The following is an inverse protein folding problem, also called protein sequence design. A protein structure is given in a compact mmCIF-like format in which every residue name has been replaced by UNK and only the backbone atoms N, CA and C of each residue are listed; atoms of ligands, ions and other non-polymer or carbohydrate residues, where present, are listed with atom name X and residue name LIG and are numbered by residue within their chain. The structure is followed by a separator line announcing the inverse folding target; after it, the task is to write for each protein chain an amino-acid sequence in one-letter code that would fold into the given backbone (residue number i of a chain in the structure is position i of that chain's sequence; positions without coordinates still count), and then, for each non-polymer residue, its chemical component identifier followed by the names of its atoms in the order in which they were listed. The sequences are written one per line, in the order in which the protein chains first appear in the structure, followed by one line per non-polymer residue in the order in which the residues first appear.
data_IF_224948766726
#
_entry.id   IF_224948766726
#
_cell.length_a   1.000
_cell.length_b   1.000
_cell.length_c   1.000
_cell.angle_alpha   90.00
_cell.angle_beta   90.00
_cell.angle_gamma   90.00
#
_symmetry.space_group_name_H-M   'P 1'
#
loop_
_entity.id
_entity.type
_entity.pdbx_description
1 polymer ?
#
# COMPACT_ATOMS: atom_id res chain seq x y z
N UNK A 1 -4.77 -24.85 -26.28
CA UNK A 1 -4.72 -24.50 -24.70
C UNK A 1 -3.21 -23.59 -24.60
N UNK A 2 -3.71 -22.27 -24.52
CA UNK A 2 -2.59 -21.15 -24.28
C UNK A 2 -2.62 -21.03 -23.11
N UNK A 3 -1.13 -22.13 -22.67
CA UNK A 3 -0.88 -21.73 -20.58
C UNK A 3 -0.54 -20.06 -21.07
N UNK A 4 -1.20 -19.72 -20.59
CA UNK A 4 -1.12 -17.93 -19.82
C UNK A 4 0.05 -18.14 -18.72
N UNK A 5 1.50 -17.99 -18.78
CA UNK A 5 2.17 -18.23 -18.18
C UNK A 5 1.85 -16.86 -16.93
N UNK A 6 0.87 -16.92 -15.83
CA UNK A 6 1.10 -16.05 -15.01
C UNK A 6 2.24 -15.37 -14.53
N UNK A 7 2.26 -14.20 -15.29
CA UNK A 7 3.92 -13.13 -15.01
C UNK A 7 3.56 -13.01 -13.60
N UNK A 8 4.72 -13.08 -12.70
CA UNK A 8 4.66 -12.80 -11.53
C UNK A 8 5.30 -11.19 -11.78
N UNK A 9 4.25 -10.67 -11.63
CA UNK A 9 4.78 -8.96 -11.40
C UNK A 9 4.82 -8.84 -9.74
N UNK A 10 5.98 -7.52 -9.77
CA UNK A 10 6.48 -7.43 -8.22
C UNK A 10 5.90 -5.73 -8.29
N UNK A 11 4.79 -5.34 -7.73
CA UNK A 11 4.53 -3.92 -6.96
C UNK A 11 5.55 -3.85 -6.27
N UNK A 12 6.15 -2.33 -6.61
CA UNK A 12 7.21 -1.83 -5.51
C UNK A 12 6.85 -0.60 -5.52
N UNK A 13 7.12 -0.10 -4.15
CA UNK A 13 6.58 1.05 -3.62
C UNK A 13 7.49 1.90 -3.02
N UNK A 14 7.01 3.41 -2.90
CA UNK A 14 8.47 3.96 -2.19
C UNK A 14 7.59 5.30 -1.32
N UNK A 15 7.51 5.22 0.31
CA UNK A 15 6.37 5.73 0.88
C UNK A 15 7.32 7.14 1.70
N UNK A 16 6.33 8.10 2.13
CA UNK A 16 7.05 9.18 2.50
C UNK A 16 5.72 9.91 3.70
N UNK A 17 6.00 10.45 5.06
CA UNK A 17 5.46 11.50 5.66
C UNK A 17 5.57 12.66 4.92
N UNK A 18 4.13 13.36 4.93
CA UNK A 18 3.83 14.67 4.10
C UNK A 18 4.06 15.76 5.27
N UNK A 19 4.14 16.85 5.48
CA UNK A 19 4.26 17.69 6.22
C UNK A 19 3.24 19.00 5.54
N UNK A 20 3.71 18.90 4.65
CA UNK A 20 3.21 20.17 3.39
C UNK A 20 2.40 19.33 2.66
N UNK A 21 0.61 19.41 2.62
CA UNK A 21 0.08 18.47 1.61
C UNK A 21 -0.31 19.58 0.47
N UNK A 22 -0.46 21.01 0.67
CA UNK A 22 -0.28 21.75 -0.25
C UNK A 22 0.60 21.68 -0.95
N UNK A 23 1.57 22.07 -0.60
CA UNK A 23 3.01 22.00 -1.84
C UNK A 23 3.15 20.88 -2.25
N UNK A 24 2.91 19.58 -1.31
CA UNK A 24 3.22 18.50 -2.27
C UNK A 24 1.75 18.73 -3.59
N UNK A 25 0.76 18.57 -3.52
CA UNK A 25 -0.28 18.95 -4.79
C UNK A 25 0.33 20.08 -5.55
N UNK A 26 1.01 21.23 -5.25
CA UNK A 26 1.41 21.81 -6.10
C UNK A 26 2.31 21.69 -6.73
N UNK A 27 3.49 20.89 -6.46
CA UNK A 27 4.75 20.58 -7.14
C UNK A 27 4.41 19.09 -8.26
N UNK A 28 3.01 18.43 -7.96
CA UNK A 28 2.56 17.43 -8.70
C UNK A 28 2.18 18.12 -9.83
N UNK A 29 1.47 19.03 -9.59
CA UNK A 29 0.64 19.64 -10.71
C UNK A 29 1.25 20.10 -11.60
N UNK A 30 2.62 21.12 -10.91
CA UNK A 30 3.72 22.00 -11.92
C UNK A 30 4.23 20.35 -12.71
N UNK A 31 3.95 19.45 -12.28
CA UNK A 31 4.77 18.00 -12.98
C UNK A 31 4.02 17.29 -14.34
N UNK A 32 2.63 18.09 -14.23
CA UNK A 32 1.75 17.46 -14.93
C UNK A 32 0.83 15.96 -14.64
N UNK A 33 0.83 16.16 -13.13
CA UNK A 33 0.39 14.80 -12.36
C UNK A 33 -1.05 15.49 -11.66
N UNK A 34 -1.87 15.36 -12.39
CA UNK A 34 -3.63 15.55 -12.19
C UNK A 34 -4.17 13.74 -11.19
N UNK A 35 -4.29 14.68 -9.88
CA UNK A 35 -4.46 13.64 -8.98
C UNK A 35 -6.42 13.43 -8.69
N UNK A 36 -6.92 12.48 -8.84
CA UNK A 36 -8.26 12.05 -8.55
C UNK A 36 -9.02 13.50 -7.64
N UNK A 37 -9.96 12.93 -7.40
CA UNK A 37 -10.68 13.61 -5.77
C UNK A 37 -10.61 12.31 -5.21
N UNK A 38 -10.72 12.79 -3.40
CA UNK A 38 -10.58 12.28 -2.74
C UNK A 38 -11.38 10.89 -2.73
N UNK A 39 -10.98 9.62 -2.17
CA UNK A 39 -11.36 8.51 -1.95
C UNK A 39 -11.71 7.88 -0.82
N UNK A 40 -12.83 7.61 -0.24
CA UNK A 40 -12.56 7.23 1.27
C UNK A 40 -12.36 5.41 0.69
N UNK A 41 -11.31 5.01 1.36
CA UNK A 41 -11.02 3.84 1.72
C UNK A 41 -10.98 3.09 2.99
N UNK A 42 -12.11 1.93 3.26
CA UNK A 42 -12.09 1.15 5.00
C UNK A 42 -11.44 -0.18 4.79
N UNK A 43 -9.82 -0.20 4.85
CA UNK A 43 -9.43 -1.29 4.96
C UNK A 43 -9.30 -2.46 6.72
N UNK A 44 -9.76 -3.37 6.61
CA UNK A 44 -8.81 -4.37 7.70
C UNK A 44 -7.73 -5.36 7.01
N UNK A 45 -6.73 -5.39 7.72
CA UNK A 45 -5.89 -6.03 7.36
C UNK A 45 -5.67 -7.44 8.13
N UNK A 46 -5.32 -9.05 7.49
CA UNK A 46 -5.26 -10.16 7.98
C UNK A 46 -3.91 -10.32 7.55
N UNK A 47 -3.61 -11.36 9.29
CA UNK A 47 -2.81 -11.94 8.84
C UNK A 47 -2.82 -13.44 9.09
N UNK A 48 -1.71 -14.69 8.62
CA UNK A 48 -1.94 -15.35 9.00
C UNK A 48 -1.79 -16.31 10.67
N UNK A 49 -2.60 -16.72 11.77
CA UNK A 49 -2.75 -16.65 12.89
C UNK A 49 -1.19 -17.18 13.80
N UNK A 50 -0.47 -17.45 13.16
CA UNK A 50 0.87 -17.90 13.51
C UNK A 50 2.12 -17.09 13.70
N UNK A 51 1.79 -15.59 12.50
CA UNK A 51 2.42 -14.46 12.67
C UNK A 51 1.99 -13.12 13.38
N UNK A 52 2.65 -13.05 14.12
CA UNK A 52 3.14 -11.81 15.21
C UNK A 52 3.57 -10.55 14.61
N UNK A 53 3.56 -9.15 15.48
CA UNK A 53 3.82 -8.42 15.11
C UNK A 53 5.57 -8.18 15.75
N UNK A 54 6.90 -8.17 14.92
CA UNK A 54 7.48 -8.21 15.45
C UNK A 54 8.67 -9.62 14.74
N UNK A 55 7.86 -10.23 13.90
CA UNK A 55 8.31 -11.23 12.93
C UNK A 55 8.53 -10.51 11.61
N UNK A 56 9.62 -11.40 11.29
CA UNK A 56 9.78 -10.75 9.50
C UNK A 56 8.21 -11.20 9.09
N UNK A 57 7.93 -10.10 7.70
CA UNK A 57 6.97 -9.65 6.93
C UNK A 57 7.59 -10.58 5.83
N UNK A 58 8.66 -10.95 5.55
CA UNK A 58 9.21 -11.22 4.07
C UNK A 58 9.00 -12.52 3.87
N UNK A 59 8.43 -13.12 2.73
CA UNK A 59 8.02 -14.59 2.48
C UNK A 59 6.80 -14.60 3.22
N UNK A 60 6.29 -13.96 4.10
CA UNK A 60 4.59 -13.87 4.53
C UNK A 60 3.28 -13.53 3.80
N UNK A 61 2.42 -14.18 3.34
CA UNK A 61 1.23 -13.78 2.50
C UNK A 61 0.20 -13.10 3.72
N UNK A 62 -0.04 -11.48 3.27
CA UNK A 62 -0.79 -10.59 3.95
C UNK A 62 -2.00 -10.44 3.26
N UNK A 63 -3.83 -10.64 3.66
CA UNK A 63 -4.87 -9.98 3.26
C UNK A 63 -5.52 -8.75 3.92
N UNK A 64 -5.92 -8.14 2.66
CA UNK A 64 -6.82 -7.14 3.16
C UNK A 64 -8.23 -6.79 2.68
N UNK A 65 -9.18 -6.86 3.29
CA UNK A 65 -10.49 -6.46 2.63
C UNK A 65 -10.50 -5.05 2.23
N UNK A 66 -11.05 -4.40 1.47
CA UNK A 66 -11.11 -2.78 1.89
C UNK A 66 -12.84 -2.83 0.80
N UNK A 67 -12.82 -1.49 1.45
CA UNK A 67 -14.08 -1.15 0.91
C UNK A 67 -13.80 -0.03 0.47
N UNK A 68 -14.51 0.74 -0.96
CA UNK A 68 -14.30 2.00 -1.53
C UNK A 68 -15.52 1.87 -2.96
N UNK A 69 -16.27 2.79 -2.53
CA UNK A 69 -16.80 3.79 -3.46
C UNK A 69 -18.13 2.41 -3.68
N UNK A 70 -18.72 2.10 -2.43
CA UNK A 70 -19.65 0.51 -2.56
C UNK A 70 -19.03 -0.48 -3.29
N UNK A 71 -17.97 -0.80 -3.59
CA UNK A 71 -16.74 -1.77 -3.41
C UNK A 71 -16.41 -2.43 -2.59
N UNK A 72 -15.96 -3.97 -2.82
CA UNK A 72 -15.27 -4.86 -2.33
C UNK A 72 -14.35 -5.43 -2.40
N UNK A 73 -12.82 -5.20 -2.07
CA UNK A 73 -12.21 -5.45 -2.87
C UNK A 73 -10.87 -6.61 -1.64
N UNK A 74 -10.60 -7.58 -2.53
CA UNK A 74 -10.02 -8.60 -1.88
C UNK A 74 -8.41 -8.66 -2.65
N UNK A 75 -7.59 -8.33 -1.50
CA UNK A 75 -5.86 -8.19 -2.04
C UNK A 75 -5.11 -9.21 -1.13
N UNK A 76 -4.57 -9.75 -1.62
CA UNK A 76 -2.89 -10.43 -1.26
C UNK A 76 -1.49 -10.07 -1.65
N UNK A 77 -0.99 -9.52 -0.84
CA UNK A 77 0.27 -9.47 -0.68
C UNK A 77 1.48 -10.30 -0.11
N UNK A 78 2.54 -10.51 -1.00
CA UNK A 78 3.52 -11.00 -0.34
C UNK A 78 4.83 -10.33 -0.18
N UNK A 79 5.69 -9.96 0.69
CA UNK A 79 6.81 -9.41 0.65
C UNK A 79 8.08 -9.87 0.21
N UNK A 80 8.73 -10.08 -0.76
CA UNK A 80 9.72 -11.00 -1.50
C UNK A 80 10.80 -10.33 -1.08
N UNK A 81 11.44 -9.21 -1.24
CA UNK A 81 12.87 -8.56 -1.21
C UNK A 81 12.93 -7.95 0.28
N UNK A 82 11.46 -6.45 0.49
CA UNK A 82 11.26 -5.89 2.05
C UNK A 82 9.92 -5.50 1.52
N UNK A 83 9.24 -4.91 2.84
CA UNK A 83 7.61 -5.22 3.36
C UNK A 83 7.21 -3.91 1.99
N UNK A 84 8.06 -3.25 0.98
CA UNK A 84 7.53 -2.48 0.17
C UNK A 84 7.73 -3.05 -1.10
N UNK A 85 8.12 -4.22 -1.50
CA UNK A 85 8.24 -5.31 -2.63
C UNK A 85 7.35 -6.26 -2.99
N UNK A 86 6.51 -6.33 -3.01
CA UNK A 86 5.54 -7.48 -3.16
C UNK A 86 4.92 -8.23 -4.19
N UNK A 87 4.97 -9.57 -4.11
CA UNK A 87 3.79 -9.83 -5.58
C UNK A 87 2.20 -9.42 -4.64
N UNK A 88 1.29 -8.86 -5.40
CA UNK A 88 0.00 -8.93 -5.24
C UNK A 88 -0.96 -9.35 -5.87
N UNK A 89 -1.98 -9.84 -5.56
CA UNK A 89 -2.91 -10.13 -6.55
C UNK A 89 -4.65 -9.26 -5.54
N UNK A 90 -5.04 -8.76 -6.42
CA UNK A 90 -6.42 -7.98 -6.06
C UNK A 90 -7.36 -8.67 -6.84
N UNK A 91 -8.70 -8.64 -6.66
CA UNK A 91 -9.70 -9.02 -7.13
C UNK A 91 -11.05 -8.33 -6.29
N UNK A 92 -12.21 -7.79 -7.22
CA UNK A 92 -13.45 -7.33 -6.93
C UNK A 92 -14.42 -8.65 -5.94
N UNK A 93 -14.68 -8.86 -5.42
CA UNK A 93 -15.19 -10.08 -4.15
C UNK A 93 -17.31 -8.71 -3.82
N UNK A 94 -18.02 -9.91 -3.74
CA UNK A 94 -19.39 -9.39 -3.89
C UNK A 94 -19.89 -9.56 -2.34
N UNK A 95 -19.20 -10.15 -1.84
CA UNK A 95 -19.75 -10.31 0.08
C UNK A 95 -18.83 -10.23 0.66
N UNK A 96 -18.02 -8.78 1.39
CA UNK A 96 -17.17 -8.93 2.71
C UNK A 96 -17.23 -9.69 3.30
N UNK A 97 -17.99 -10.08 4.08
CA UNK A 97 -18.21 -11.09 5.15
C UNK A 97 -17.88 -12.25 5.42
N UNK A 98 -19.37 -12.66 4.06
CA UNK A 98 -18.44 -14.21 3.37
C UNK A 98 -16.50 -14.37 3.27
N UNK A 99 -16.12 -13.65 2.72
CA UNK A 99 -14.90 -13.40 2.11
C UNK A 99 -14.02 -13.30 3.65
N UNK A 100 -14.37 -12.64 4.76
CA UNK A 100 -13.55 -12.38 6.12
C UNK A 100 -13.91 -14.00 6.94
N UNK A 101 -15.32 -14.22 6.82
CA UNK A 101 -14.96 -15.81 7.30
C UNK A 101 -14.61 -16.87 6.52
N UNK A 102 -14.28 -17.13 5.21
CA UNK A 102 -13.52 -17.94 4.58
C UNK A 102 -11.83 -17.36 4.93
N UNK A 103 -11.40 -16.50 5.42
CA UNK A 103 -10.10 -15.83 5.48
C UNK A 103 -9.80 -17.00 7.14
N UNK A 104 -11.24 -16.13 8.24
CA UNK A 104 -10.52 -16.60 9.18
C UNK A 104 -10.73 -18.52 9.18
N UNK A 105 -11.39 -19.46 8.32
CA UNK A 105 -11.65 -20.31 7.93
C UNK A 105 -10.06 -21.02 7.79
N UNK A 106 -9.39 -20.45 6.72
CA UNK A 106 -7.83 -20.82 6.30
C UNK A 106 -6.70 -20.05 7.23
N UNK A 107 -7.27 -20.19 8.43
CA UNK A 107 -6.38 -19.64 9.53
C UNK A 107 -5.78 -18.03 9.32
N UNK A 108 -6.52 -17.42 9.05
CA UNK A 108 -6.19 -16.04 9.05
C UNK A 108 -6.90 -15.01 10.10
N UNK A 109 -5.96 -14.36 10.78
CA UNK A 109 -6.90 -13.31 11.73
C UNK A 109 -6.89 -11.78 11.25
N UNK A 110 -8.02 -11.08 11.45
CA UNK A 110 -7.60 -9.85 11.97
C UNK A 110 -6.41 -9.23 12.40
N UNK A 111 -6.19 -7.78 11.84
CA UNK A 111 -5.02 -7.06 12.41
C UNK A 111 -5.40 -5.71 12.98
N UNK A 112 -5.32 -5.07 12.02
CA UNK A 112 -5.49 -3.52 12.39
C UNK A 112 -6.46 -3.00 11.02
N UNK A 113 -7.41 -2.18 11.63
CA UNK A 113 -8.35 -1.65 10.28
C UNK A 113 -7.67 -0.01 10.13
N UNK A 114 -7.91 0.28 9.03
CA UNK A 114 -7.47 1.55 8.36
C UNK A 114 -8.23 2.14 7.55
N UNK A 115 -8.57 3.13 8.40
CA UNK A 115 -9.16 4.30 7.46
C UNK A 115 -8.86 5.19 6.85
N UNK A 116 -8.91 5.59 5.55
CA UNK A 116 -8.11 6.95 4.95
C UNK A 116 -8.89 7.64 3.64
N UNK A 117 -8.35 8.84 3.24
CA UNK A 117 -9.06 9.34 2.08
C UNK A 117 -7.81 9.27 1.53
N UNK A 118 -8.19 8.74 -0.16
CA UNK A 118 -6.78 8.51 -0.90
C UNK A 118 -7.24 9.60 -2.54
N UNK A 119 -6.20 10.02 -2.82
CA UNK A 119 -5.90 11.04 -3.93
C UNK A 119 -5.05 9.88 -4.89
N UNK A 120 -5.63 9.59 -6.36
CA UNK A 120 -4.80 9.33 -7.21
C UNK A 120 -4.28 9.42 -8.32
N UNK A 121 -2.82 9.24 -9.09
CA UNK A 121 -2.51 10.19 -10.36
C UNK A 121 -2.17 9.30 -10.87
N UNK A 122 -1.17 9.82 -12.28
CA UNK A 122 -0.25 8.82 -13.19
C UNK A 122 1.18 10.26 -12.83
N UNK A 123 1.72 9.63 -13.08
CA UNK A 123 3.54 10.37 -13.45
C UNK A 123 4.51 9.15 -13.96
N UNK A 124 4.36 9.53 -15.19
CA UNK A 124 5.84 8.77 -16.35
C UNK A 124 5.61 7.34 -15.79
N UNK A 125 4.08 6.92 -15.71
CA UNK A 125 4.31 5.39 -15.66
C UNK A 125 4.28 4.57 -14.03
N UNK A 126 4.24 5.89 -13.68
CA UNK A 126 4.49 5.59 -11.78
C UNK A 126 3.06 5.99 -11.29
N UNK A 127 2.40 4.91 -10.39
CA UNK A 127 1.04 5.36 -9.81
C UNK A 127 1.44 6.43 -8.51
N UNK A 128 0.96 7.20 -8.29
CA UNK A 128 1.28 8.60 -7.39
C UNK A 128 -0.18 8.22 -6.71
N UNK A 129 -0.10 8.21 -5.30
CA UNK A 129 -0.96 8.01 -4.12
C UNK A 129 -0.65 8.53 -2.95
N UNK A 130 -1.57 9.49 -2.45
CA UNK A 130 -1.86 10.85 -1.64
C UNK A 130 -2.94 10.49 -0.51
N UNK A 131 -2.22 9.95 0.20
CA UNK A 131 -3.59 9.06 1.36
C UNK A 131 -3.24 10.06 2.96
N UNK A 132 -4.65 10.80 3.60
CA UNK A 132 -4.77 11.05 4.35
C UNK A 132 -4.94 9.92 5.77
N UNK A 133 -4.66 9.94 6.68
CA UNK A 133 -5.10 8.15 7.43
C UNK A 133 -5.21 8.90 8.74
N UNK A 134 -6.38 8.45 9.10
CA UNK A 134 -7.24 8.86 10.60
C UNK A 134 -6.06 9.01 11.27
N UNK A 135 -5.68 9.76 12.45
CA UNK A 135 -4.83 9.39 13.60
C UNK A 135 -3.49 9.42 12.97
N UNK A 136 -3.14 9.28 11.86
CA UNK A 136 -1.89 8.67 11.74
C UNK A 136 -1.04 10.14 10.79
N UNK A 137 -2.21 10.81 9.57
CA UNK A 137 -1.13 12.09 9.20
C UNK A 137 -1.20 11.43 7.69
N UNK A 138 -0.72 12.43 6.92
CA UNK A 138 -0.34 12.78 5.47
C UNK A 138 0.79 11.97 5.19
N UNK A 139 0.47 10.91 4.08
CA UNK A 139 1.07 10.41 3.13
C UNK A 139 1.68 10.22 1.59
N UNK A 140 2.95 10.27 0.68
CA UNK A 140 2.26 10.13 -0.18
C UNK A 140 3.34 8.59 -1.07
N UNK A 141 2.20 7.65 -1.80
CA UNK A 141 3.21 6.61 -1.87
C UNK A 141 3.40 6.83 -3.52
N UNK A 142 4.66 6.42 -4.23
CA UNK A 142 4.53 6.09 -5.78
C UNK A 142 4.75 4.75 -6.21
N UNK A 143 4.18 4.20 -6.72
CA UNK A 143 4.47 2.75 -7.16
C UNK A 143 4.52 2.17 -8.30
N UNK A 144 5.31 1.24 -8.80
CA UNK A 144 5.05 0.92 -9.81
C UNK A 144 5.05 -0.60 -9.84
N UNK A 145 4.63 -1.24 -10.95
CA UNK A 145 4.75 -2.55 -11.43
C UNK A 145 6.12 -2.98 -12.54
N UNK A 146 6.46 -4.08 -11.91
CA UNK A 146 8.30 -4.47 -12.52
C UNK A 146 8.34 -6.33 -12.62
N UNK A 147 9.07 -6.59 -13.32
CA UNK A 147 9.38 -7.75 -13.11
C UNK A 147 10.08 -8.40 -12.16
N UNK A 148 9.40 -9.71 -11.46
CA UNK A 148 9.97 -10.82 -10.51
C UNK A 148 11.49 -10.67 -10.33
N UNK A 149 12.15 -9.93 -12.14
CA UNK A 149 14.04 -10.17 -11.88
C UNK A 149 14.22 -9.01 -11.68
N UNK A 150 13.48 -7.62 -11.59
CA UNK A 150 14.18 -6.30 -11.33
C UNK A 150 14.32 -6.52 -9.62
N UNK A 151 15.43 -5.98 -8.99
CA UNK A 151 15.81 -5.89 -7.52
C UNK A 151 14.79 -4.43 -7.22
N UNK A 152 13.69 -5.16 -6.39
CA UNK A 152 13.03 -3.63 -5.38
C UNK A 152 13.91 -3.08 -4.90
N UNK A 153 14.99 -2.92 -4.19
CA UNK A 153 15.97 -1.82 -3.72
C UNK A 153 16.25 -0.86 -4.95
N UNK A 154 16.98 -1.48 -6.35
CA UNK A 154 17.02 -0.67 -6.98
C UNK A 154 16.10 0.02 -7.20
N UNK A 155 14.61 -0.40 -7.70
CA UNK A 155 13.49 0.31 -8.16
C UNK A 155 13.11 1.52 -7.06
N UNK A 156 12.91 1.09 -5.92
CA UNK A 156 13.45 1.97 -5.05
C UNK A 156 14.16 3.04 -4.79
N UNK A 157 14.79 2.73 -5.18
CA UNK A 157 15.64 4.27 -5.29
C UNK A 157 15.75 5.32 -6.34
N UNK A 158 15.01 4.33 -7.76
CA UNK A 158 14.73 5.42 -8.86
C UNK A 158 12.96 6.27 -8.29
N UNK A 159 12.10 5.61 -7.25
CA UNK A 159 11.27 6.29 -7.14
C UNK A 159 11.28 7.63 -6.08
N UNK A 160 12.54 6.96 -4.74
CA UNK A 160 13.39 8.03 -4.25
C UNK A 160 14.07 9.17 -4.40
N UNK A 161 14.70 8.79 -5.66
CA UNK A 161 15.34 9.96 -6.76
C UNK A 161 13.78 10.88 -7.85
N UNK A 162 12.70 10.25 -7.83
CA UNK A 162 11.50 10.97 -8.22
C UNK A 162 10.91 11.78 -7.41
N UNK A 163 10.92 11.46 -6.25
CA UNK A 163 10.20 12.23 -4.90
C UNK A 163 10.46 13.04 -5.04
N UNK A 164 12.21 12.89 -4.40
CA UNK A 164 12.75 13.99 -4.40
C UNK A 164 13.41 15.01 -5.04
N UNK A 165 12.67 14.86 -6.81
CA UNK A 165 12.75 15.95 -7.87
C UNK A 165 11.90 16.94 -7.72
N UNK A 166 10.39 16.59 -7.18
CA UNK A 166 9.06 17.37 -6.73
C UNK A 166 10.24 18.64 -5.40
N UNK A 167 10.82 18.77 -4.97
CA UNK A 167 11.81 19.78 -3.92
C UNK A 167 10.50 20.09 -2.78
N UNK A 168 9.87 18.76 -2.21
CA UNK A 168 8.98 19.39 -1.44
C UNK A 168 10.00 18.65 -0.23
N UNK A 169 9.65 19.50 1.32
CA UNK A 169 9.90 18.09 2.30
C UNK A 169 8.70 17.29 2.91
N UNK A 170 9.31 16.29 2.26
CA UNK A 170 8.97 14.66 2.91
C UNK A 170 10.05 14.17 3.81
N UNK A 171 9.49 12.63 4.63
CA UNK A 171 10.45 12.14 5.27
C UNK A 171 9.90 10.70 4.37
N UNK A 172 11.19 9.64 4.14
CA UNK A 172 10.88 8.46 3.74
C UNK A 172 10.37 7.60 5.11
N UNK A 173 9.36 6.67 4.41
CA UNK A 173 8.83 5.60 5.63
C UNK A 173 8.82 4.11 5.19
N UNK A 174 9.94 3.61 6.04
CA UNK A 174 10.04 2.34 5.04
C UNK A 174 8.81 1.38 5.81
N UNK A 175 8.29 1.50 6.95
CA UNK A 175 6.88 0.89 7.83
C UNK A 175 5.77 0.77 6.79
N UNK A 176 4.87 -0.21 6.86
CA UNK A 176 3.69 -0.26 6.09
C UNK A 176 2.45 0.31 6.87
N UNK A 177 1.68 0.93 6.70
CA UNK A 177 0.41 1.50 7.67
C UNK A 177 -0.29 0.77 8.88
N UNK A 178 -0.05 -0.50 8.42
CA UNK A 178 -0.42 -1.71 9.82
C UNK A 178 0.53 -1.44 10.96
N UNK A 179 1.61 -1.40 10.49
CA UNK A 179 2.78 -1.18 11.20
C UNK A 179 2.98 0.15 12.02
N UNK A 180 2.80 1.35 11.46
CA UNK A 180 2.48 2.47 12.10
C UNK A 180 1.54 2.55 12.76
N UNK A 181 0.33 2.27 12.45
CA UNK A 181 -0.52 2.31 13.47
C UNK A 181 -0.72 1.35 14.61
N UNK A 182 -0.44 0.34 14.53
CA UNK A 182 0.41 -0.35 15.59
C UNK A 182 0.99 0.19 17.34
N UNK A 183 2.02 0.50 16.19
CA UNK A 183 3.06 1.35 16.96
C UNK A 183 2.37 2.19 17.48
N UNK A 184 1.23 3.39 17.13
CA UNK A 184 0.78 4.20 17.76
C UNK A 184 -0.02 3.97 19.10
N UNK A 185 -0.80 2.76 19.12
CA UNK A 185 -1.43 2.23 19.88
C UNK A 185 -1.05 1.72 21.00
N UNK A 186 0.01 1.23 20.88
CA UNK A 186 1.44 0.55 22.01
C UNK A 186 2.11 1.36 22.37
N UNK A 187 1.63 2.93 22.16
CA UNK A 187 2.45 3.75 22.66
C UNK A 187 1.72 4.77 24.00
N UNK A 188 0.38 4.42 23.37
CA UNK A 188 -0.98 5.10 24.24
C UNK A 188 -1.32 4.56 25.16
N UNK A 189 -0.56 3.09 25.72
CA UNK A 189 -1.34 2.31 27.17
C UNK A 189 -0.10 1.84 27.62
#
# INVERSE_FOLDING_TARGET
MVSQRIGHHLEVEAKYRVVDLRGLIAALTERDVVLSGPCAQDDQAFAPAWWSYGMSKVGVPFARLRTQDGRHLFTVKKPIDNEMACLEHECVISDREAMEAALGVMGWVPTVRIVKQRRTGGWGGVAVCVDVIDGLGTFVEVECVVSCADSGERVQAELDALVRSLGVPVQRVTDTYDTLIRNMTSTAG
#
